data_IF_701829567090
#
_entry.id   IF_701829567090
#
_cell.length_a   1.000
_cell.length_b   1.000
_cell.length_c   1.000
_cell.angle_alpha   90.00
_cell.angle_beta   90.00
_cell.angle_gamma   90.00
#
_symmetry.space_group_name_H-M   'P 1'
#
loop_
_entity.id
_entity.type
_entity.pdbx_description
1 polymer ?
#
# COMPACT_ATOMS: atom_id res chain seq x y z
N UNK A 1 0.16 17.10 27.29
CA UNK A 1 -0.28 16.69 26.72
C UNK A 1 0.01 15.35 25.67
N UNK A 2 -0.36 14.02 26.21
CA UNK A 2 -0.07 12.80 25.83
C UNK A 2 -0.76 12.50 24.08
N UNK A 3 -0.38 13.08 23.10
CA UNK A 3 -0.57 12.76 21.80
C UNK A 3 -0.71 11.24 21.47
N UNK A 4 -2.29 10.52 21.53
CA UNK A 4 -2.80 9.48 21.46
C UNK A 4 -2.58 8.97 20.05
N UNK A 5 -1.74 8.01 19.93
CA UNK A 5 -1.27 7.77 18.40
C UNK A 5 -2.18 6.93 17.82
N UNK A 6 -2.38 7.56 16.47
CA UNK A 6 -3.07 6.72 15.86
C UNK A 6 -3.13 5.84 15.26
N UNK A 7 -3.81 4.62 14.99
CA UNK A 7 -3.65 3.10 15.20
C UNK A 7 -3.04 2.63 13.82
N UNK A 8 -2.49 3.71 13.07
CA UNK A 8 -2.22 3.55 12.03
C UNK A 8 -0.36 3.58 11.88
N UNK A 9 -0.04 4.41 12.76
CA UNK A 9 1.29 5.02 13.66
C UNK A 9 1.70 3.53 14.23
N UNK A 10 0.56 2.74 15.06
CA UNK A 10 0.96 1.40 15.51
C UNK A 10 1.30 0.14 14.94
N UNK A 11 0.46 0.47 13.58
CA UNK A 11 0.84 -1.49 12.94
C UNK A 11 2.11 -0.80 12.49
N UNK A 12 3.80 -0.28 12.40
CA UNK A 12 4.62 -0.41 11.96
C UNK A 12 5.01 -0.84 13.36
N UNK A 13 5.11 -1.12 14.41
CA UNK A 13 5.43 -0.99 15.53
C UNK A 13 5.17 -2.55 15.93
N UNK A 14 3.96 -3.19 15.41
CA UNK A 14 3.75 -4.20 15.70
C UNK A 14 4.74 -5.40 14.67
N UNK A 15 4.79 -4.92 13.10
CA UNK A 15 5.59 -5.44 12.43
C UNK A 15 6.89 -5.76 13.34
N UNK A 16 7.39 -5.08 14.18
CA UNK A 16 9.17 -4.79 14.43
C UNK A 16 9.12 -5.59 15.55
N UNK A 17 7.89 -5.49 16.05
CA UNK A 17 7.70 -6.94 17.80
C UNK A 17 7.71 -8.05 16.70
N UNK A 18 7.10 -8.35 15.71
CA UNK A 18 7.15 -9.61 14.84
C UNK A 18 8.47 -9.93 14.62
N UNK A 19 8.78 -8.91 13.92
CA UNK A 19 10.47 -9.68 13.27
C UNK A 19 11.45 -9.71 14.33
N UNK A 20 11.56 -8.55 15.27
CA UNK A 20 12.19 -8.76 16.24
C UNK A 20 12.32 -10.12 17.16
N UNK A 21 11.03 -10.79 17.84
CA UNK A 21 10.49 -11.78 18.07
C UNK A 21 11.08 -12.80 17.53
N UNK A 22 10.54 -13.14 16.29
CA UNK A 22 10.96 -14.35 15.07
C UNK A 22 12.14 -14.36 14.71
N UNK A 23 13.72 -13.22 14.77
CA UNK A 23 14.52 -13.43 14.95
C UNK A 23 15.48 -13.51 15.66
N UNK A 24 15.34 -13.10 17.31
CA UNK A 24 15.98 -13.89 18.77
C UNK A 24 15.11 -15.31 18.97
N UNK A 25 14.19 -15.71 18.10
CA UNK A 25 13.93 -16.92 18.08
C UNK A 25 14.58 -17.92 17.49
N UNK A 26 14.68 -17.57 16.22
CA UNK A 26 15.92 -18.04 15.65
C UNK A 26 17.10 -17.99 15.82
N UNK A 27 17.79 -16.99 16.38
CA UNK A 27 18.90 -16.90 16.99
C UNK A 27 19.09 -17.99 18.16
N UNK A 28 18.02 -18.12 18.99
CA UNK A 28 17.66 -19.15 20.03
C UNK A 28 18.05 -20.22 19.69
N UNK A 29 17.63 -20.57 18.77
CA UNK A 29 17.55 -21.69 17.96
C UNK A 29 18.83 -22.35 17.40
N UNK A 30 19.43 -21.25 16.54
CA UNK A 30 20.70 -21.58 15.78
C UNK A 30 21.28 -21.80 17.36
N UNK A 31 21.56 -21.43 18.36
CA UNK A 31 22.06 -21.39 19.46
C UNK A 31 22.54 -23.08 20.46
N UNK A 32 21.24 -23.80 19.42
CA UNK A 32 21.53 -25.56 19.87
C UNK A 32 21.55 -25.66 18.17
N UNK A 33 21.86 -25.66 17.60
CA UNK A 33 22.38 -26.14 16.34
C UNK A 33 23.94 -27.22 16.59
N UNK A 34 24.73 -26.55 17.20
CA UNK A 34 26.23 -26.89 17.18
C UNK A 34 26.00 -28.75 18.36
N UNK A 35 25.01 -28.47 18.74
CA UNK A 35 24.77 -29.96 19.67
C UNK A 35 23.90 -30.77 18.86
N UNK A 36 22.94 -30.59 18.15
CA UNK A 36 21.94 -31.32 17.12
C UNK A 36 22.27 -31.46 16.25
N UNK A 37 23.52 -31.08 15.59
CA UNK A 37 24.38 -31.11 13.99
C UNK A 37 24.57 -33.07 14.44
N UNK A 38 24.99 -33.51 15.30
CA UNK A 38 25.35 -35.03 15.54
C UNK A 38 24.01 -35.87 15.89
N UNK A 39 23.11 -35.46 16.18
CA UNK A 39 22.02 -35.91 16.61
C UNK A 39 21.14 -36.68 15.24
N UNK A 40 21.10 -35.06 14.37
CA UNK A 40 20.20 -35.69 13.02
C UNK A 40 20.93 -35.76 11.74
N UNK A 41 22.26 -35.07 11.47
CA UNK A 41 22.94 -34.87 10.36
C UNK A 41 24.16 -35.42 9.89
N UNK A 42 25.08 -35.73 11.37
CA UNK A 42 26.30 -35.98 11.45
C UNK A 42 26.20 -37.00 12.55
N UNK A 43 26.13 -38.40 12.23
CA UNK A 43 26.79 -39.63 13.08
C UNK A 43 27.94 -39.81 13.83
N UNK A 44 28.99 -38.67 13.34
CA UNK A 44 30.30 -39.02 13.17
C UNK A 44 30.97 -39.00 14.81
N UNK A 45 29.78 -38.49 15.73
CA UNK A 45 30.54 -38.71 17.03
C UNK A 45 29.98 -39.44 17.83
N UNK A 46 30.22 -40.47 18.16
CA UNK A 46 29.61 -41.76 19.00
C UNK A 46 28.91 -40.89 20.08
N UNK A 47 29.72 -39.87 20.63
CA UNK A 47 28.78 -39.08 21.69
C UNK A 47 27.78 -38.13 21.72
N UNK A 48 27.46 -37.63 20.03
CA UNK A 48 26.57 -36.62 19.72
C UNK A 48 25.74 -36.60 20.94
N UNK A 49 24.42 -37.83 20.82
CA UNK A 49 23.33 -37.67 21.61
C UNK A 49 23.21 -37.29 22.96
N UNK A 50 24.47 -38.21 23.76
CA UNK A 50 24.70 -37.48 24.87
C UNK A 50 25.41 -35.97 25.13
N UNK A 51 26.03 -35.48 24.14
CA UNK A 51 26.25 -34.06 24.34
C UNK A 51 25.14 -33.27 24.51
N UNK A 52 24.08 -33.57 23.22
CA UNK A 52 22.55 -32.76 22.94
C UNK A 52 22.08 -33.22 24.52
N UNK A 53 21.84 -34.35 24.95
CA UNK A 53 21.22 -34.52 26.34
C UNK A 53 22.13 -33.56 27.57
N UNK A 54 23.28 -33.36 27.91
CA UNK A 54 23.79 -32.78 28.93
C UNK A 54 23.44 -31.17 28.43
N UNK A 55 23.46 -30.70 27.12
CA UNK A 55 22.77 -29.50 26.53
C UNK A 55 21.32 -28.67 27.24
N UNK A 56 20.52 -30.27 26.62
CA UNK A 56 18.98 -30.06 27.29
C UNK A 56 19.27 -29.92 28.38
N UNK A 57 19.87 -30.72 29.17
CA UNK A 57 19.78 -30.31 31.13
C UNK A 57 20.33 -29.35 31.24
N UNK A 58 21.09 -29.08 31.00
CA UNK A 58 22.01 -27.37 31.53
C UNK A 58 21.24 -26.31 30.94
N UNK A 59 20.20 -26.40 30.05
CA UNK A 59 19.14 -25.09 29.69
C UNK A 59 18.26 -25.66 30.70
N UNK A 60 17.65 -26.65 30.99
CA UNK A 60 16.58 -26.76 31.64
C UNK A 60 16.54 -26.82 32.71
N UNK A 61 17.82 -27.02 33.72
CA UNK A 61 18.51 -26.31 34.83
C UNK A 61 18.94 -24.98 35.43
N UNK A 62 18.92 -24.33 34.24
CA UNK A 62 19.49 -22.85 34.14
C UNK A 62 18.45 -22.21 34.59
N UNK A 63 18.83 -21.04 35.33
CA UNK A 63 17.76 -20.12 36.35
C UNK A 63 16.77 -19.80 35.46
N UNK A 64 15.35 -19.62 36.50
CA UNK A 64 14.47 -19.17 35.75
C UNK A 64 13.93 -17.82 35.07
N UNK A 65 15.19 -16.94 35.06
CA UNK A 65 14.85 -15.61 34.84
C UNK A 65 15.52 -15.74 33.12
N UNK A 66 16.42 -16.81 32.88
CA UNK A 66 16.38 -17.31 31.72
C UNK A 66 15.37 -17.53 30.44
N UNK A 67 14.63 -18.63 31.06
CA UNK A 67 13.29 -18.62 30.46
C UNK A 67 12.57 -17.56 30.24
N UNK A 68 12.07 -17.04 31.59
CA UNK A 68 11.82 -15.76 31.14
C UNK A 68 12.08 -14.70 30.12
N UNK A 69 13.15 -14.53 30.05
CA UNK A 69 13.40 -13.70 29.10
C UNK A 69 13.00 -14.44 27.63
N UNK A 70 13.24 -15.63 27.20
CA UNK A 70 12.45 -16.06 25.99
C UNK A 70 11.12 -16.28 25.38
N UNK A 71 10.13 -16.46 26.94
CA UNK A 71 9.00 -16.09 26.85
C UNK A 71 8.47 -14.52 27.19
N UNK A 72 8.92 -13.88 27.70
CA UNK A 72 8.65 -12.35 27.10
C UNK A 72 8.91 -12.09 25.69
N UNK A 73 9.65 -12.11 25.03
CA UNK A 73 10.27 -12.22 23.68
C UNK A 73 9.43 -12.49 22.64
N UNK A 74 9.11 -13.93 23.52
CA UNK A 74 7.64 -14.77 22.22
C UNK A 74 6.43 -14.35 22.75
N UNK A 75 5.90 -13.62 23.81
CA UNK A 75 5.18 -12.67 24.10
C UNK A 75 4.95 -11.85 23.54
N UNK A 76 6.00 -11.04 23.38
CA UNK A 76 6.18 -9.79 22.63
C UNK A 76 5.65 -9.48 20.88
N UNK A 77 6.14 -10.66 20.33
CA UNK A 77 5.94 -11.33 18.82
C UNK A 77 4.03 -11.72 19.22
N UNK A 78 3.60 -11.93 20.01
CA UNK A 78 2.41 -12.28 19.88
C UNK A 78 1.80 -11.10 19.98
N UNK A 79 2.10 -10.10 20.95
CA UNK A 79 1.75 -8.58 20.59
C UNK A 79 1.21 -8.37 19.50
N UNK A 80 2.43 -8.20 19.16
CA UNK A 80 2.68 -7.74 17.57
C UNK A 80 1.73 -8.04 16.61
N UNK A 81 1.34 -9.33 16.41
CA UNK A 81 0.57 -9.73 15.51
C UNK A 81 -0.99 -9.56 16.28
N UNK A 82 -1.51 -9.69 17.41
CA UNK A 82 -2.58 -8.77 17.55
C UNK A 82 -2.70 -7.51 17.56
N UNK A 83 -1.39 -6.52 17.66
CA UNK A 83 -1.92 -5.35 16.94
C UNK A 83 -2.07 -5.00 15.46
N UNK A 84 -1.59 -6.05 14.58
CA UNK A 84 -1.68 -5.90 13.13
C UNK A 84 -3.39 -6.60 13.29
N UNK A 85 -3.61 -7.34 13.79
CA UNK A 85 -5.28 -7.59 14.14
C UNK A 85 -6.34 -7.07 14.13
N UNK A 86 -5.86 -6.07 14.85
CA UNK A 86 -7.42 -5.57 15.57
C UNK A 86 -8.01 -4.61 14.21
N UNK A 87 -7.30 -4.23 13.31
CA UNK A 87 -8.11 -3.68 12.14
C UNK A 87 -7.56 -3.97 10.96
N UNK A 88 -7.40 -5.32 10.07
CA UNK A 88 -6.91 -5.60 8.89
C UNK A 88 -7.14 -5.14 8.11
N UNK A 89 -6.69 -4.74 6.90
CA UNK A 89 -6.62 -4.49 5.87
C UNK A 89 -6.48 -5.61 5.23
N UNK A 90 -8.19 -5.19 4.08
CA UNK A 90 -8.47 -6.46 3.20
C UNK A 90 -8.01 -7.31 2.68
N UNK A 91 -6.82 -6.82 1.53
CA UNK A 91 -5.83 -6.84 0.75
C UNK A 91 -4.44 -7.97 1.79
N UNK A 92 -4.09 -7.25 3.14
CA UNK A 92 -3.47 -7.57 3.83
C UNK A 92 -3.32 -9.35 4.66
N UNK A 93 -5.04 -9.44 4.81
CA UNK A 93 -5.47 -9.98 6.29
C UNK A 93 -4.92 -11.26 6.21
N UNK A 94 -5.08 -12.20 4.92
CA UNK A 94 -4.48 -13.55 4.38
C UNK A 94 -2.96 -13.69 4.82
N UNK A 95 -1.95 -12.92 4.51
CA UNK A 95 -0.81 -12.51 5.25
C UNK A 95 -0.53 -12.58 6.28
N UNK A 96 -1.47 -11.35 7.42
CA UNK A 96 -1.55 -11.57 8.85
C UNK A 96 -1.60 -13.02 9.68
N UNK A 97 -2.77 -13.17 9.04
CA UNK A 97 -3.30 -14.46 9.41
C UNK A 97 -1.68 -16.02 9.56
N UNK A 98 -1.85 -15.89 8.38
CA UNK A 98 -0.70 -16.59 7.68
C UNK A 98 0.83 -16.78 8.67
N UNK A 99 0.76 -15.45 9.09
CA UNK A 99 1.84 -14.87 9.63
C UNK A 99 1.90 -15.64 11.40
N UNK A 100 0.72 -15.62 11.87
CA UNK A 100 0.57 -15.53 13.04
C UNK A 100 0.11 -17.21 13.04
N UNK A 101 -0.39 -17.77 12.33
CA UNK A 101 -0.59 -19.09 12.61
C UNK A 101 0.89 -20.01 12.41
N UNK A 102 1.56 -19.68 11.39
CA UNK A 102 2.96 -20.00 11.93
C UNK A 102 3.68 -19.39 12.94
N UNK A 103 3.77 -18.13 13.71
CA UNK A 103 4.37 -17.99 14.80
C UNK A 103 3.76 -18.99 15.97
N UNK A 104 2.80 -18.91 16.14
CA UNK A 104 1.52 -19.78 16.88
C UNK A 104 2.21 -21.28 16.91
N UNK A 105 2.47 -21.94 15.76
CA UNK A 105 3.07 -23.57 15.64
C UNK A 105 4.11 -22.96 16.31
N UNK A 106 5.32 -22.22 15.97
CA UNK A 106 6.90 -22.49 16.83
C UNK A 106 6.22 -22.71 18.26
N UNK A 107 5.41 -21.70 18.46
CA UNK A 107 5.15 -21.47 19.93
C UNK A 107 4.24 -22.95 20.71
N UNK A 108 3.56 -23.48 19.60
CA UNK A 108 3.10 -24.94 20.23
C UNK A 108 4.58 -26.19 20.23
N UNK A 109 5.05 -26.25 19.26
CA UNK A 109 6.35 -26.97 19.19
C UNK A 109 7.32 -26.87 19.74
N UNK A 110 7.59 -25.27 20.32
CA UNK A 110 8.22 -25.33 21.76
C UNK A 110 7.03 -25.72 23.02
N UNK A 111 6.47 -25.43 23.32
CA UNK A 111 5.77 -25.88 24.69
C UNK A 111 5.27 -27.45 24.63
N UNK A 112 5.25 -28.14 23.41
CA UNK A 112 4.62 -29.58 23.57
C UNK A 112 6.15 -30.73 23.52
N UNK A 113 6.52 -30.25 22.63
CA UNK A 113 7.96 -30.80 22.27
C UNK A 113 9.65 -30.79 22.82
N UNK A 114 9.90 -29.58 23.07
CA UNK A 114 10.99 -28.50 23.44
C UNK A 114 11.09 -28.67 25.08
N UNK A 115 9.88 -28.19 25.60
CA UNK A 115 9.79 -27.97 26.97
C UNK A 115 9.50 -29.44 27.99
N UNK A 116 8.50 -30.21 27.07
CA UNK A 116 8.59 -31.19 27.85
C UNK A 116 9.90 -32.26 27.82
N UNK A 117 10.29 -31.98 26.42
CA UNK A 117 11.44 -33.07 25.72
C UNK A 117 12.81 -32.83 27.26
N UNK A 118 12.92 -31.01 27.47
CA UNK A 118 14.14 -31.34 28.51
C UNK A 118 13.45 -31.59 29.87
N UNK A 119 11.63 -31.66 30.11
CA UNK A 119 11.70 -32.57 31.05
C UNK A 119 12.22 -34.06 31.56
N UNK A 120 12.23 -34.75 30.22
CA UNK A 120 12.74 -35.87 30.05
C UNK A 120 13.84 -35.78 30.02
N UNK A 121 14.91 -35.28 29.76
CA UNK A 121 15.81 -34.84 29.91
C UNK A 121 16.90 -34.87 31.55
N UNK A 122 15.85 -33.78 32.03
CA UNK A 122 16.29 -33.93 33.43
C UNK A 122 15.79 -35.03 34.27
N UNK A 123 14.57 -35.58 33.89
CA UNK A 123 13.93 -36.78 35.14
C UNK A 123 14.37 -38.28 34.51
N UNK A 124 15.18 -38.31 33.40
CA UNK A 124 15.02 -39.60 32.61
C UNK A 124 13.84 -40.55 31.50
N UNK A 125 12.50 -39.45 32.31
CA UNK A 125 11.66 -40.25 31.81
C UNK A 125 10.92 -39.95 30.44
N UNK A 126 11.50 -40.80 29.42
CA UNK A 126 11.08 -41.13 27.92
C UNK A 126 10.06 -41.44 27.78
N UNK A 127 8.75 -42.24 28.49
CA UNK A 127 7.67 -42.61 27.98
C UNK A 127 7.87 -44.23 27.43
N UNK A 128 7.09 -44.06 26.18
CA UNK A 128 7.18 -45.46 25.27
C UNK A 128 8.34 -45.45 24.24
N UNK A 129 9.03 -44.08 24.65
CA UNK A 129 10.53 -44.13 23.46
C UNK A 129 11.45 -44.15 24.69
N UNK A 130 12.77 -44.72 23.83
CA UNK A 130 14.20 -44.29 24.43
C UNK A 130 14.97 -42.94 24.32
N UNK A 131 15.47 -42.72 24.96
CA UNK A 131 16.11 -41.52 25.11
C UNK A 131 17.17 -40.85 23.90
N UNK A 132 17.35 -41.67 22.99
CA UNK A 132 17.93 -41.44 22.02
C UNK A 132 17.04 -40.87 20.67
N UNK A 133 16.10 -41.76 20.62
CA UNK A 133 14.72 -41.34 19.76
C UNK A 133 14.12 -40.20 20.13
N UNK A 134 14.04 -39.82 21.46
CA UNK A 134 13.14 -38.61 22.39
C UNK A 134 14.34 -37.70 21.84
N UNK A 135 15.48 -37.82 21.84
CA UNK A 135 16.23 -36.21 21.87
C UNK A 135 16.63 -35.81 20.20
N UNK A 136 16.32 -36.88 19.13
CA UNK A 136 16.26 -36.94 17.75
C UNK A 136 15.04 -36.19 17.73
N UNK A 137 13.80 -36.38 18.32
CA UNK A 137 12.77 -35.57 17.78
C UNK A 137 12.38 -34.01 18.66
N UNK A 138 13.66 -34.08 19.57
CA UNK A 138 13.56 -32.85 20.41
C UNK A 138 14.43 -31.63 19.06
N UNK A 139 15.35 -32.22 18.42
CA UNK A 139 16.44 -31.47 17.19
C UNK A 139 16.01 -31.51 16.24
N UNK A 140 15.03 -32.37 15.79
CA UNK A 140 14.16 -32.06 14.78
C UNK A 140 12.76 -31.13 14.88
N UNK A 141 12.44 -30.99 15.92
CA UNK A 141 11.39 -29.87 16.41
C UNK A 141 12.17 -28.49 16.46
N UNK A 142 13.37 -28.25 16.80
CA UNK A 142 14.15 -27.18 16.50
C UNK A 142 14.24 -27.02 14.97
N UNK A 143 14.27 -27.84 13.91
CA UNK A 143 14.61 -27.63 12.89
C UNK A 143 12.91 -26.86 12.04
N UNK A 144 12.00 -27.22 13.03
CA UNK A 144 10.78 -27.53 12.71
C UNK A 144 10.43 -25.73 12.74
N UNK A 145 10.53 -25.42 13.96
CA UNK A 145 10.70 -24.03 14.94
C UNK A 145 11.40 -23.09 13.79
N UNK A 146 12.40 -23.53 13.35
CA UNK A 146 13.53 -22.64 12.14
C UNK A 146 12.42 -22.37 10.68
N UNK A 147 12.05 -23.83 10.39
CA UNK A 147 11.24 -23.29 8.85
C UNK A 147 9.92 -22.49 9.12
N UNK A 148 9.40 -22.58 9.88
CA UNK A 148 8.09 -21.83 10.52
C UNK A 148 8.75 -20.07 11.09
N UNK A 149 9.26 -20.08 11.33
CA UNK A 149 9.97 -18.71 12.24
C UNK A 149 10.57 -17.69 10.97
N UNK A 150 11.58 -19.01 9.88
CA UNK A 150 11.64 -18.33 8.52
C UNK A 150 10.22 -17.75 7.38
N UNK A 151 9.81 -18.93 7.79
CA UNK A 151 7.97 -18.66 7.09
C UNK A 151 7.67 -17.02 7.21
N UNK A 152 7.13 -17.16 9.34
CA UNK A 152 7.06 -15.59 9.38
C UNK A 152 8.11 -14.32 8.90
N UNK A 153 8.95 -14.43 8.80
CA UNK A 153 10.00 -13.33 7.99
C UNK A 153 9.16 -13.45 7.07
N UNK A 154 8.97 -14.20 6.06
CA UNK A 154 9.16 -14.07 4.41
C UNK A 154 7.72 -13.40 4.42
N UNK A 155 6.68 -14.26 5.25
CA UNK A 155 5.42 -13.39 5.07
C UNK A 155 5.75 -12.23 5.49
N UNK A 156 6.16 -11.56 6.77
CA UNK A 156 6.22 -9.99 6.53
C UNK A 156 7.37 -9.23 5.86
N UNK A 157 8.46 -9.95 5.18
CA UNK A 157 8.77 -9.16 4.12
C UNK A 157 8.17 -8.93 3.03
N UNK A 158 7.76 -9.98 2.32
CA UNK A 158 6.31 -10.34 1.31
C UNK A 158 5.20 -8.73 1.70
N UNK A 159 4.76 -8.89 2.62
CA UNK A 159 3.66 -7.69 2.93
C UNK A 159 4.33 -6.37 3.12
N UNK A 160 5.73 -6.07 3.80
CA UNK A 160 6.04 -4.87 3.81
C UNK A 160 6.57 -5.35 1.62
N UNK A 161 7.03 -5.86 0.95
CA UNK A 161 7.67 -5.40 -0.24
C UNK A 161 5.93 -4.76 -0.76
N UNK A 162 4.77 -5.56 -0.52
CA UNK A 162 3.73 -5.38 -1.48
C UNK A 162 3.12 -3.97 -1.22
N UNK A 163 2.85 -3.75 0.20
CA UNK A 163 2.66 -2.60 0.83
C UNK A 163 3.33 -1.45 0.16
N UNK A 164 4.89 -1.53 -0.05
CA UNK A 164 5.56 -0.36 -0.40
C UNK A 164 5.91 -0.16 -2.03
N UNK A 165 5.35 -1.68 -3.02
CA UNK A 165 4.80 -1.06 -4.00
C UNK A 165 3.85 -0.91 -4.64
N UNK A 166 2.98 -0.73 -3.50
CA UNK A 166 1.13 -0.09 -3.91
C UNK A 166 1.19 1.35 -3.38
N UNK A 167 2.33 1.93 -2.56
CA UNK A 167 2.78 2.79 -2.00
C UNK A 167 3.35 4.14 -3.40
N UNK A 168 4.14 3.18 -4.31
CA UNK A 168 4.47 3.68 -5.57
C UNK A 168 4.08 4.13 -6.51
N UNK A 169 3.16 3.15 -6.70
CA UNK A 169 1.69 3.02 -7.73
C UNK A 169 0.94 4.24 -7.58
N UNK A 170 0.72 4.49 -6.25
CA UNK A 170 -0.40 5.62 -5.51
C UNK A 170 0.16 7.06 -5.83
N UNK A 171 1.84 7.16 -5.63
CA UNK A 171 2.57 7.97 -6.24
C UNK A 171 2.28 8.36 -7.60
N UNK A 172 2.72 7.61 -8.41
CA UNK A 172 2.76 7.74 -9.85
C UNK A 172 1.58 8.07 -10.52
N UNK A 173 0.19 7.59 -9.82
CA UNK A 173 -1.71 7.93 -9.88
C UNK A 173 -1.23 9.48 -9.77
N UNK A 174 -1.02 9.69 -8.55
CA UNK A 174 -1.41 11.22 -8.02
C UNK A 174 -0.53 12.53 -8.63
N UNK A 175 1.08 11.92 -9.09
CA UNK A 175 1.44 13.05 -10.04
C UNK A 175 0.97 12.88 -11.44
N UNK A 176 0.67 12.36 -11.90
CA UNK A 176 -0.08 12.24 -13.44
C UNK A 176 -1.39 13.18 -13.31
N UNK A 177 -2.25 12.94 -12.53
CA UNK A 177 -3.42 13.41 -11.82
C UNK A 177 -3.18 15.12 -11.51
N UNK A 178 -2.35 15.16 -11.05
CA UNK A 178 -1.73 16.44 -10.45
C UNK A 178 -1.05 17.36 -12.27
N UNK A 179 -0.49 16.88 -12.75
CA UNK A 179 -0.06 16.88 -14.04
C UNK A 179 -0.74 17.48 -15.01
N UNK A 180 -2.15 16.29 -15.04
CA UNK A 180 -3.06 16.28 -16.00
C UNK A 180 -3.97 17.75 -15.71
N UNK A 181 -4.72 18.07 -14.22
CA UNK A 181 -5.31 18.87 -14.04
C UNK A 181 -4.23 20.21 -13.97
N UNK A 182 -3.11 20.41 -13.80
CA UNK A 182 -2.59 21.48 -13.64
C UNK A 182 -2.56 21.83 -15.56
N UNK A 183 -2.20 21.06 -16.07
CA UNK A 183 -2.30 20.95 -18.25
C UNK A 183 -3.68 21.86 -18.55
N UNK A 184 -4.87 21.16 -17.27
CA UNK A 184 -6.16 21.52 -18.04
C UNK A 184 -6.69 22.87 -17.53
N UNK A 185 -6.01 23.64 -16.19
CA UNK A 185 -5.86 24.51 -15.80
C UNK A 185 -5.50 25.39 -16.65
N UNK A 186 -4.44 25.36 -16.93
CA UNK A 186 -3.50 25.92 -18.08
C UNK A 186 -4.15 25.93 -19.14
N UNK A 187 -4.49 25.09 -19.72
CA UNK A 187 -5.43 25.06 -20.94
C UNK A 187 -6.65 26.16 -20.73
N UNK A 188 -7.06 25.79 -19.81
CA UNK A 188 -8.49 26.93 -19.54
C UNK A 188 -7.85 28.48 -19.55
N UNK A 189 -7.32 28.39 -18.65
CA UNK A 189 -6.55 29.48 -18.69
C UNK A 189 -6.39 30.53 -20.10
N UNK A 190 -5.63 30.02 -20.90
CA UNK A 190 -5.30 30.24 -22.41
C UNK A 190 -6.55 30.84 -23.15
N UNK A 191 -7.58 29.88 -22.83
CA UNK A 191 -9.06 29.92 -23.35
C UNK A 191 -9.94 31.47 -23.32
N UNK A 192 -9.58 31.45 -21.68
CA UNK A 192 -10.09 32.86 -21.19
C UNK A 192 -9.30 33.85 -22.15
N UNK A 193 -8.35 33.70 -21.76
CA UNK A 193 -7.11 34.97 -22.30
C UNK A 193 -7.98 34.89 -23.69
N UNK A 194 -7.87 34.17 -24.67
CA UNK A 194 -8.30 34.42 -25.92
C UNK A 194 -9.42 34.73 -25.88
N UNK A 195 -10.26 34.55 -25.23
CA UNK A 195 -11.94 34.89 -24.88
C UNK A 195 -12.09 36.72 -24.76
N UNK A 196 -11.17 36.93 -23.85
CA UNK A 196 -10.75 37.89 -23.59
C UNK A 196 -10.39 39.13 -24.38
N UNK A 197 -8.95 38.54 -25.47
CA UNK A 197 -8.30 39.17 -25.94
C UNK A 197 -9.52 39.37 -27.65
N UNK A 198 -10.48 38.17 -27.98
CA UNK A 198 -11.61 38.43 -28.56
C UNK A 198 -12.65 39.38 -28.68
N UNK A 199 -13.29 39.46 -27.59
CA UNK A 199 -14.42 40.32 -26.94
C UNK A 199 -13.56 41.87 -26.62
N UNK A 200 -11.98 41.61 -26.52
CA UNK A 200 -11.40 43.39 -26.80
C UNK A 200 -11.52 43.64 -28.19
N UNK A 201 -11.11 43.11 -28.86
CA UNK A 201 -11.25 43.36 -30.23
C UNK A 201 -12.67 43.34 -30.88
N UNK A 202 -13.34 42.87 -30.56
CA UNK A 202 -14.77 43.37 -31.16
C UNK A 202 -15.41 44.32 -30.96
N UNK A 203 -15.33 44.76 -29.60
CA UNK A 203 -15.65 46.45 -28.92
C UNK A 203 -14.98 47.38 -29.81
N UNK A 204 -13.63 47.42 -29.89
CA UNK A 204 -13.06 48.07 -30.71
C UNK A 204 -13.31 48.44 -32.20
N UNK A 205 -13.84 46.84 -33.02
CA UNK A 205 -14.62 47.83 -33.87
C UNK A 205 -16.10 47.71 -33.79
N UNK A 206 -16.73 47.82 -33.06
CA UNK A 206 -17.89 48.32 -32.20
C UNK A 206 -17.85 49.84 -32.34
N UNK A 207 -16.70 49.93 -31.52
CA UNK A 207 -16.49 51.35 -31.59
C UNK A 207 -16.41 52.11 -32.63
N UNK A 208 -15.56 51.84 -33.62
CA UNK A 208 -14.94 52.26 -34.87
C UNK A 208 -16.15 52.88 -35.67
N UNK A 209 -16.95 51.38 -35.76
CA UNK A 209 -18.67 51.43 -36.27
C UNK A 209 -19.48 52.75 -36.41
N UNK A 210 -19.41 52.99 -34.73
CA UNK A 210 -20.21 54.09 -34.11
C UNK A 210 -19.30 55.34 -34.47
N UNK A 211 -18.09 55.58 -34.32
CA UNK A 211 -17.69 56.59 -35.18
C UNK A 211 -17.73 56.88 -36.16
N UNK A 212 -18.26 55.71 -37.10
CA UNK A 212 -18.51 56.16 -38.76
C UNK A 212 -19.61 56.39 -38.96
N UNK A 213 -20.53 55.98 -38.03
CA UNK A 213 -22.14 56.69 -38.35
C UNK A 213 -22.33 58.29 -37.57
N UNK A 214 -21.13 58.42 -37.06
CA UNK A 214 -21.56 59.99 -36.38
C UNK A 214 -20.81 60.83 -37.16
N UNK A 215 -19.98 60.65 -38.17
CA UNK A 215 -19.16 61.54 -39.41
C UNK A 215 -20.58 61.45 -40.62
N UNK A 216 -21.31 60.52 -40.45
CA UNK A 216 -22.00 60.52 -42.14
C UNK A 216 -23.28 61.20 -41.46
N UNK A 217 -23.88 61.34 -40.19
CA UNK A 217 -25.06 61.92 -39.74
C UNK A 217 -24.47 63.92 -39.65
N UNK A 218 -23.07 64.11 -39.83
CA UNK A 218 -22.64 65.90 -39.74
C UNK A 218 -22.42 66.51 -41.06
N UNK A 219 -23.36 66.27 -42.28
CA UNK A 219 -22.86 66.82 -43.79
C UNK A 219 -24.27 66.70 -44.53
N UNK A 220 -25.29 67.46 -43.45
CA UNK A 220 -26.58 67.84 -44.51
C UNK A 220 -27.42 68.71 -43.41
N UNK A 221 -26.97 69.76 -43.26
CA UNK A 221 -28.39 71.16 -43.16
C UNK A 221 -27.91 72.17 -43.61
N UNK A 222 -28.14 72.62 -44.75
CA UNK A 222 -28.01 73.94 -45.67
C UNK A 222 -28.63 73.87 -46.56
N UNK A 223 -30.05 74.23 -46.14
CA UNK A 223 -31.05 75.13 -47.50
C UNK A 223 -31.80 74.72 -47.86
N UNK A 224 -33.49 74.27 -47.41
CA UNK A 224 -34.75 74.83 -47.98
C UNK A 224 -34.66 75.61 -49.02
N UNK A 225 -35.53 75.38 -50.16
CA UNK A 225 -35.99 76.25 -51.71
C UNK A 225 -36.28 75.68 -52.37
N UNK A 226 -37.83 75.88 -52.53
CA UNK A 226 -38.37 76.14 -53.73
C UNK A 226 -39.13 74.69 -54.60
N UNK A 227 -40.27 74.74 -54.10
CA UNK A 227 -41.69 74.05 -55.11
C UNK A 227 -41.78 72.87 -55.12
N UNK A 228 -43.05 72.24 -54.71
CA UNK A 228 -44.12 71.75 -55.04
C UNK A 228 -44.25 71.87 -57.27
N UNK A 229 -44.52 70.66 -57.27
CA UNK A 229 -45.83 70.10 -58.04
C UNK A 229 -45.53 69.00 -59.09
N UNK A 230 -46.61 67.75 -58.48
CA UNK A 230 -47.49 67.00 -59.43
C UNK A 230 -47.06 65.66 -59.49
N UNK A 231 -47.92 64.42 -59.39
CA UNK A 231 -48.18 63.57 -59.84
C UNK A 231 -47.65 62.50 -60.58
N UNK A 232 -47.21 60.83 -60.57
CA UNK A 232 -48.58 60.06 -61.02
C UNK A 232 -47.80 58.56 -60.50
N UNK A 233 -48.61 58.29 -60.07
CA UNK A 233 -48.95 56.59 -60.59
C UNK A 233 -47.36 56.05 -60.98
N UNK A 234 -47.15 53.92 -61.09
CA UNK A 234 -48.23 53.13 -60.43
C UNK A 234 -46.92 51.82 -60.19
N UNK A 235 -47.50 50.81 -59.66
CA UNK A 235 -47.41 49.82 -59.78
C UNK A 235 -46.44 48.85 -59.89
N UNK A 236 -45.98 47.99 -59.37
CA UNK A 236 -45.34 46.87 -59.56
C UNK A 236 -43.96 46.05 -59.82
N UNK A 237 -43.69 44.81 -59.65
CA UNK A 237 -44.07 43.86 -59.44
C UNK A 237 -42.96 42.86 -59.26
N UNK A 238 -43.13 41.63 -58.59
CA UNK A 238 -42.26 40.60 -58.49
C UNK A 238 -41.11 39.96 -58.62
N UNK A 239 -40.58 38.83 -58.24
CA UNK A 239 -39.77 37.69 -58.38
C UNK A 239 -38.44 37.59 -57.73
N UNK A 240 -38.39 36.98 -56.29
CA UNK A 240 -38.62 35.35 -56.94
C UNK A 240 -37.84 34.68 -57.50
N UNK A 241 -36.54 34.10 -56.54
CA UNK A 241 -36.36 32.58 -56.66
C UNK A 241 -34.94 31.96 -55.59
N UNK A 242 -35.62 31.24 -55.20
CA UNK A 242 -35.19 30.03 -54.82
C UNK A 242 -33.58 29.45 -55.29
N UNK A 243 -32.53 28.69 -54.57
CA UNK A 243 -32.25 27.18 -54.86
C UNK A 243 -31.77 26.55 -53.50
N UNK A 244 -32.12 25.46 -52.94
CA UNK A 244 -31.63 24.16 -52.24
C UNK A 244 -30.74 23.78 -52.49
N UNK A 245 -29.79 22.71 -50.98
CA UNK A 245 -29.03 21.73 -51.44
C UNK A 245 -28.51 21.59 -50.09
N UNK A 246 -27.79 20.56 -49.32
CA UNK A 246 -28.30 18.93 -49.01
C UNK A 246 -27.62 18.76 -47.69
N UNK A 247 -27.86 17.57 -47.43
CA UNK A 247 -27.63 17.29 -46.35
C UNK A 247 -26.63 15.92 -46.16
N UNK A 248 -25.78 15.56 -45.56
CA UNK A 248 -24.83 13.98 -45.12
C UNK A 248 -24.18 13.98 -44.05
N UNK A 249 -23.71 13.54 -43.22
CA UNK A 249 -24.29 11.84 -42.44
C UNK A 249 -23.63 11.71 -40.94
N UNK A 250 -23.97 10.39 -40.95
CA UNK A 250 -24.11 10.01 -39.32
C UNK A 250 -23.26 9.07 -39.37
N UNK A 251 -22.59 8.68 -38.43
CA UNK A 251 -21.93 7.52 -37.64
C UNK A 251 -21.56 7.57 -36.07
N UNK A 252 -21.98 6.86 -35.27
CA UNK A 252 -22.37 5.41 -35.05
C UNK A 252 -20.82 4.93 -35.12
#
# INVERSE_FOLDING_TARGET
>A
MVRLMKYKEVVPIGTALIIAASTFGLGAVYGNWPYDVNTLWRHTDPNGISKSLVHYQTWGESPNYIHHTLHFVAFLGLVGHFIKLYKPDEEAKYFEYGSLGLYMVAVIIYLTNLRTGVVSCITGKWGDVDFETGINVMAASQVMIVLVLVGVLVLQGGLYYAQWYDEQLKLEFYENEAREAAAAAEAQAMEEEKLVKKGRKSKKEKEKEKEKEKEDDGEKDDIDGIELVVNKETSGSHGKRTRKSSAKKRKS
#
